data_IF_906971704903
#
_entry.id   IF_906971704903
#
_cell.length_a   1.000
_cell.length_b   1.000
_cell.length_c   1.000
_cell.angle_alpha   90.00
_cell.angle_beta   90.00
_cell.angle_gamma   90.00
#
_symmetry.space_group_name_H-M   'P 1'
#
loop_
_entity.id
_entity.type
_entity.pdbx_description
1 polymer ?
#
# COMPACT_ATOMS: atom_id res chain seq x y z
N UNK A 1 0.88 -17.19 -17.23
CA UNK A 1 -0.63 -16.97 -16.78
C UNK A 1 -0.29 -16.78 -14.95
N UNK A 2 0.45 -15.76 -14.27
CA UNK A 2 0.57 -15.36 -12.93
C UNK A 2 -0.72 -15.37 -12.73
N UNK A 3 -1.35 -15.96 -11.66
CA UNK A 3 -2.65 -15.66 -10.31
C UNK A 3 -1.80 -14.63 -9.77
N UNK A 4 -2.88 -13.50 -10.31
CA UNK A 4 -2.45 -12.30 -9.43
C UNK A 4 -3.64 -12.66 -8.11
N UNK A 5 -2.66 -13.33 -7.14
CA UNK A 5 -3.20 -13.57 -5.79
C UNK A 5 -2.84 -12.13 -4.73
N UNK A 6 -4.00 -11.22 -5.18
CA UNK A 6 -4.15 -9.70 -4.57
C UNK A 6 -4.65 -11.03 -2.87
N UNK A 7 -4.08 -10.32 -1.72
CA UNK A 7 -4.34 -11.25 -0.35
C UNK A 7 -6.10 -10.80 -0.56
N UNK A 8 -6.57 -11.34 -0.22
CA UNK A 8 -8.18 -11.10 0.73
C UNK A 8 -8.21 -10.80 2.34
N UNK A 9 -8.27 -9.54 2.55
CA UNK A 9 -7.91 -9.16 3.37
C UNK A 9 -9.72 -8.66 4.59
N UNK A 10 -10.51 -9.65 3.75
CA UNK A 10 -12.15 -9.38 3.91
C UNK A 10 -12.47 -10.14 5.20
N UNK A 11 -11.56 -11.30 5.52
CA UNK A 11 -11.42 -12.02 6.82
C UNK A 11 -10.63 -11.90 7.84
N UNK A 12 -10.17 -10.52 8.18
CA UNK A 12 -9.42 -9.80 8.78
C UNK A 12 -10.18 -9.47 10.30
N UNK A 13 -9.67 -8.98 11.23
CA UNK A 13 -10.27 -8.06 11.96
C UNK A 13 -9.44 -6.76 12.09
N UNK A 14 -10.53 -5.43 12.31
CA UNK A 14 -9.74 -3.94 12.21
C UNK A 14 -8.47 -3.85 13.09
N UNK A 15 -8.15 -4.62 14.13
CA UNK A 15 -7.21 -4.61 14.94
C UNK A 15 -6.35 -5.76 13.95
N UNK A 16 -6.25 -6.71 13.13
CA UNK A 16 -5.35 -7.16 12.63
C UNK A 16 -4.69 -6.38 11.26
N UNK A 17 -5.75 -5.50 10.77
CA UNK A 17 -5.66 -4.54 9.23
C UNK A 17 -4.46 -3.59 9.76
N UNK A 18 -4.92 -2.80 10.98
CA UNK A 18 -3.93 -2.17 11.75
C UNK A 18 -2.70 -1.91 12.12
N UNK A 19 -2.45 -3.44 12.90
CA UNK A 19 -1.06 -4.06 13.43
C UNK A 19 -0.39 -5.08 11.98
N UNK A 20 -1.00 -5.13 10.79
CA UNK A 20 -0.49 -5.05 9.76
C UNK A 20 0.36 -3.81 8.81
N UNK A 21 -0.75 -2.91 8.88
CA UNK A 21 -0.30 -1.89 8.44
C UNK A 21 0.45 -1.01 8.94
N UNK A 22 0.78 -1.03 10.12
CA UNK A 22 2.36 -0.69 11.24
C UNK A 22 3.35 -1.38 10.97
N UNK A 23 2.88 -3.09 10.31
CA UNK A 23 4.22 -3.77 10.01
C UNK A 23 4.97 -3.60 9.07
N UNK A 24 4.02 -3.01 8.03
CA UNK A 24 4.47 -3.12 6.35
C UNK A 24 4.93 -1.33 6.33
N UNK A 25 4.56 -0.72 7.21
CA UNK A 25 5.39 0.80 7.27
C UNK A 25 6.22 1.04 7.56
N UNK A 26 6.86 -0.31 8.81
CA UNK A 26 8.00 -0.25 9.03
C UNK A 26 8.80 -1.14 8.40
N UNK A 27 8.50 -1.82 7.55
CA UNK A 27 9.09 -2.67 6.60
C UNK A 27 9.51 -1.67 5.08
N UNK A 28 8.54 -0.28 4.87
CA UNK A 28 8.81 0.53 4.05
C UNK A 28 10.00 1.22 4.40
N UNK A 29 10.33 1.46 5.80
CA UNK A 29 11.37 2.26 6.53
C UNK A 29 12.33 1.93 6.32
N UNK A 30 12.49 0.43 7.09
CA UNK A 30 13.65 -0.35 6.58
C UNK A 30 14.05 -0.34 5.74
N UNK A 31 13.44 -0.82 3.98
CA UNK A 31 13.70 -0.92 2.69
C UNK A 31 14.20 0.41 2.55
N UNK A 32 13.27 1.77 3.02
CA UNK A 32 14.13 3.32 2.46
C UNK A 32 15.67 3.53 3.03
N UNK A 33 15.97 2.92 4.36
CA UNK A 33 17.08 3.10 4.84
C UNK A 33 18.38 2.42 4.38
N UNK A 34 19.70 3.14 4.38
CA UNK A 34 21.07 3.01 3.86
C UNK A 34 21.27 0.93 4.11
N UNK A 35 20.42 0.58 4.13
CA UNK A 35 20.98 -1.22 4.53
C UNK A 35 21.36 -1.48 2.97
N UNK A 36 22.77 -2.49 2.39
CA UNK A 36 22.75 -2.72 1.60
C UNK A 36 22.26 -3.67 1.34
N UNK A 37 21.58 -3.29 0.35
CA UNK A 37 20.67 -4.33 -0.66
C UNK A 37 20.92 -4.30 -2.13
N UNK A 38 20.57 -4.99 -2.88
CA UNK A 38 20.67 -4.73 -4.27
C UNK A 38 19.65 -3.64 -4.81
N UNK A 39 19.49 -2.40 -5.53
CA UNK A 39 18.48 -1.64 -5.72
C UNK A 39 17.31 -2.29 -6.63
N UNK A 40 17.73 -2.86 -7.25
CA UNK A 40 16.39 -3.71 -7.99
C UNK A 40 15.77 -4.52 -7.25
N UNK A 41 16.33 -5.19 -6.49
CA UNK A 41 15.67 -5.94 -5.13
C UNK A 41 14.94 -5.01 -4.39
N UNK A 42 15.18 -4.07 -3.97
CA UNK A 42 14.81 -3.17 -2.95
C UNK A 42 13.56 -2.48 -3.49
N UNK A 43 13.83 -2.16 -5.23
CA UNK A 43 12.52 -1.13 -5.69
C UNK A 43 11.45 -2.25 -6.24
N UNK A 44 11.61 -3.43 -6.31
CA UNK A 44 10.91 -4.23 -6.15
C UNK A 44 9.80 -4.88 -4.76
N UNK A 45 10.33 -5.18 -3.43
CA UNK A 45 10.18 -4.75 -2.01
C UNK A 45 9.62 -3.74 -2.26
N UNK A 46 9.70 -2.76 -2.03
CA UNK A 46 9.03 -1.44 -1.66
C UNK A 46 7.83 -1.29 -2.64
N UNK A 47 7.46 -1.92 -4.21
CA UNK A 47 6.73 -1.90 -4.47
C UNK A 47 5.33 -2.32 -4.38
N UNK A 48 6.12 -4.14 -3.95
CA UNK A 48 4.85 -4.81 -3.20
C UNK A 48 4.16 -4.71 -1.93
N UNK A 49 5.70 -4.16 -0.84
CA UNK A 49 5.17 -3.12 0.64
C UNK A 49 3.93 -2.53 0.30
N UNK A 50 4.16 -1.52 -0.68
CA UNK A 50 3.29 -0.35 -1.01
C UNK A 50 2.19 -1.06 -1.92
N UNK A 51 2.04 -1.94 -2.54
CA UNK A 51 0.67 -2.69 -3.20
C UNK A 51 -0.35 -2.84 -1.34
N UNK A 52 0.30 -3.75 -0.91
CA UNK A 52 -0.24 -4.47 0.46
C UNK A 52 -0.79 -3.28 1.55
N UNK A 53 0.18 -2.18 1.80
CA UNK A 53 -0.20 -1.17 2.24
C UNK A 53 -1.30 -0.11 2.19
N UNK A 54 -1.39 -0.13 0.79
CA UNK A 54 -2.60 0.65 0.17
C UNK A 54 -3.83 -0.27 0.25
N UNK A 55 -3.87 -1.68 -0.03
CA UNK A 55 -4.95 -2.63 -0.38
C UNK A 55 -5.38 -2.47 1.65
N UNK A 56 -4.36 -2.99 2.61
CA UNK A 56 -4.90 -3.23 3.99
C UNK A 56 -5.27 -1.90 4.18
N UNK A 57 -4.77 -0.36 4.05
CA UNK A 57 -5.83 0.41 4.10
C UNK A 57 -7.03 0.84 3.93
N UNK A 58 -6.93 0.73 2.09
CA UNK A 58 -8.65 0.47 2.12
C UNK A 58 -9.60 -0.25 2.76
N UNK A 59 -9.14 -1.86 3.13
CA UNK A 59 -10.28 -2.32 3.66
C UNK A 59 -10.17 -2.31 5.11
N UNK A 60 -9.44 -1.53 5.63
CA UNK A 60 -9.65 -1.13 6.93
C UNK A 60 -10.50 -0.11 6.99
N UNK A 61 -10.53 1.11 6.26
CA UNK A 61 -11.69 2.24 5.78
C UNK A 61 -13.17 1.89 5.54
N UNK A 62 -12.64 0.81 4.52
CA UNK A 62 -14.18 0.10 4.15
C UNK A 62 -14.69 -0.56 5.51
N UNK A 63 -14.31 -0.77 6.60
CA UNK A 63 -15.04 -1.18 7.22
C UNK A 63 -15.25 -0.07 9.13
N UNK A 64 -14.65 1.05 8.48
CA UNK A 64 -15.36 2.19 9.27
C UNK A 64 -16.38 3.11 9.02
N UNK A 65 -17.66 2.57 10.16
CA UNK A 65 -19.06 3.31 10.00
C UNK A 65 -19.11 4.62 9.81
N UNK A 66 -19.16 5.29 8.91
CA UNK A 66 -19.42 6.85 8.63
C UNK A 66 -20.37 7.42 9.81
N UNK A 67 -20.25 8.68 10.16
CA UNK A 67 -21.17 9.38 11.46
C UNK A 67 -22.50 10.12 10.33
N UNK A 68 -21.91 10.89 9.40
CA UNK A 68 -22.51 11.68 8.61
C UNK A 68 -22.08 11.16 7.14
N UNK A 69 -22.79 11.48 5.67
CA UNK A 69 -22.91 11.63 4.65
C UNK A 69 -21.82 12.23 3.79
N UNK A 70 -20.85 13.30 4.36
CA UNK A 70 -19.64 14.07 4.32
C UNK A 70 -18.67 12.94 4.29
N UNK A 71 -18.47 12.40 6.06
CA UNK A 71 -17.71 11.78 6.21
C UNK A 71 -17.73 10.37 5.37
N UNK A 72 -18.89 9.78 5.11
CA UNK A 72 -19.04 8.74 4.15
C UNK A 72 -18.36 8.89 2.63
N UNK A 73 -18.45 10.10 1.92
CA UNK A 73 -17.78 10.78 0.77
C UNK A 73 -16.67 10.65 1.12
N UNK A 74 -16.02 11.50 2.39
CA UNK A 74 -14.82 11.14 2.74
C UNK A 74 -14.00 9.81 2.71
N UNK A 75 -14.36 8.92 3.40
CA UNK A 75 -13.83 7.82 3.37
C UNK A 75 -13.96 7.15 1.55
N UNK A 76 -15.03 7.24 1.10
CA UNK A 76 -14.91 6.83 -0.39
C UNK A 76 -14.02 7.49 -1.08
N UNK A 77 -13.35 8.51 -1.25
CA UNK A 77 -12.60 9.22 -2.11
C UNK A 77 -11.26 8.34 -1.14
N UNK A 78 -11.00 8.52 0.10
CA UNK A 78 -9.94 7.49 1.14
C UNK A 78 -9.87 5.90 0.12
N UNK A 79 -10.85 5.78 0.50
CA UNK A 79 -11.00 4.03 0.10
C UNK A 79 -10.40 4.11 -2.27
N UNK A 80 -10.68 4.83 -2.68
CA UNK A 80 -10.73 4.68 -4.33
C UNK A 80 -9.08 5.15 -4.59
N UNK A 81 -8.68 6.28 -3.46
CA UNK A 81 -7.37 6.59 -3.93
C UNK A 81 -6.37 5.40 -3.41
N UNK A 82 -6.45 4.52 -2.31
CA UNK A 82 -5.72 3.54 -1.92
C UNK A 82 -6.15 2.38 -2.82
N UNK A 83 -7.10 1.99 -3.46
CA UNK A 83 -7.28 1.05 -4.13
C UNK A 83 -6.65 1.89 -5.18
N UNK A 84 -6.38 2.56 -5.84
CA UNK A 84 -5.59 2.85 -7.52
C UNK A 84 -4.25 2.83 -6.93
N UNK A 85 -3.66 3.10 -5.98
CA UNK A 85 -2.52 3.26 -5.87
C UNK A 85 -2.07 2.21 -5.47
N UNK A 86 -2.40 0.77 -4.64
CA UNK A 86 -2.20 -0.80 -4.65
C UNK A 86 -2.23 -1.57 -6.04
N UNK A 87 -3.36 -0.65 -7.11
CA UNK A 87 -2.75 -1.19 -7.99
C UNK A 87 -1.55 -0.53 -8.93
N UNK A 88 -1.70 0.28 -8.77
CA UNK A 88 0.34 1.55 -9.47
C UNK A 88 0.77 1.01 -9.00
N UNK A 89 1.27 0.09 -7.72
CA UNK A 89 2.00 -0.16 -6.89
C UNK A 89 2.40 -2.21 -7.41
N UNK A 90 1.12 -1.87 -7.42
CA UNK A 90 1.52 -3.91 -7.92
C UNK A 90 1.58 -4.05 -9.82
N UNK A 91 1.38 -2.65 -10.13
CA UNK A 91 1.88 -2.96 -12.01
C UNK A 91 3.38 -2.15 -11.52
N UNK A 92 4.22 -1.78 -10.71
CA UNK A 92 5.64 -1.61 -10.89
C UNK A 92 6.42 -2.90 -10.01
N UNK A 93 5.63 -3.45 -9.12
CA UNK A 93 6.01 -4.67 -8.89
C UNK A 93 6.25 -5.75 -10.11
N UNK A 94 5.27 -5.71 -10.85
CA UNK A 94 5.12 -6.74 -12.15
C UNK A 94 5.96 -6.18 -13.00
N UNK A 95 6.54 -5.27 -13.19
CA UNK A 95 7.57 -4.30 -14.02
C UNK A 95 6.73 -4.15 -14.84
N UNK A 96 5.05 -4.23 -15.36
CA UNK A 96 4.22 -3.62 -16.54
C UNK A 96 4.14 -2.05 -16.53
N UNK A 97 4.62 -1.57 -15.38
CA UNK A 97 4.70 0.05 -15.53
C UNK A 97 6.62 0.24 -14.93
N UNK A 98 7.17 0.42 -16.31
CA UNK A 98 8.52 0.92 -16.39
C UNK A 98 8.42 2.70 -16.31
N UNK A 99 8.55 3.02 -14.41
CA UNK A 99 9.01 4.31 -15.17
C UNK A 99 10.41 4.46 -15.01
N UNK A 100 10.80 4.87 -16.65
CA UNK A 100 11.96 5.28 -17.37
C UNK A 100 12.82 6.82 -16.48
N UNK A 101 13.28 6.76 -15.32
CA UNK A 101 13.75 7.54 -14.69
C UNK A 101 12.75 8.55 -13.76
N UNK A 102 11.75 7.91 -13.68
CA UNK A 102 11.06 8.79 -12.31
C UNK A 102 11.71 8.03 -10.96
N UNK A 103 12.11 8.81 -10.29
CA UNK A 103 11.91 8.80 -8.51
C UNK A 103 10.78 8.01 -7.88
N UNK A 104 11.13 7.13 -7.19
CA UNK A 104 10.36 6.28 -6.19
C UNK A 104 9.79 7.21 -6.17
N UNK A 105 8.08 7.15 -5.49
CA UNK A 105 7.57 7.99 -4.73
C UNK A 105 7.99 7.89 -3.45
N UNK A 106 8.67 9.27 -2.96
CA UNK A 106 9.64 9.44 -1.97
C UNK A 106 8.56 9.62 -0.42
N UNK A 107 8.58 8.11 0.32
CA UNK A 107 7.51 8.21 1.37
C UNK A 107 8.54 9.43 2.49
N UNK A 108 7.81 10.45 2.26
CA UNK A 108 8.07 11.26 3.21
C UNK A 108 7.42 10.65 4.58
N UNK A 109 8.26 10.40 5.47
CA UNK A 109 7.85 9.43 7.05
C UNK A 109 7.42 10.73 7.88
N UNK A 110 7.56 11.95 7.47
CA UNK A 110 7.10 13.27 8.16
C UNK A 110 5.32 13.50 7.76
N UNK A 111 4.63 12.78 7.06
CA UNK A 111 2.96 12.37 6.75
C UNK A 111 2.41 11.19 7.81
N UNK A 112 2.88 10.91 8.63
CA UNK A 112 2.92 9.84 9.58
C UNK A 112 2.56 10.31 10.96
#
# INVERSE_FOLDING_TARGET
>A
MTKTITPSYSSWLTSDLSDEIYRLTRQRAELASEKPMDEAKRRLELAHTGARYHAATAELMSRAEPFDDDARARRDKTIAFHLSESARFHALALGTEMLPNAPLPTFDARVS
#
